data_IF_748161495650
#
_entry.id   IF_748161495650
#
_cell.length_a   1.000
_cell.length_b   1.000
_cell.length_c   1.000
_cell.angle_alpha   90.00
_cell.angle_beta   90.00
_cell.angle_gamma   90.00
#
_symmetry.space_group_name_H-M   'P 1'
#
loop_
_entity.id
_entity.type
_entity.pdbx_description
1 polymer ?
#
# COMPACT_ATOMS: atom_id res chain seq x y z
N UNK A 1 32.44 0.78 7.45
CA UNK A 1 33.55 0.54 8.41
C UNK A 1 34.59 -0.27 8.08
N UNK A 2 34.49 -1.23 8.34
CA UNK A 2 35.32 -2.38 7.95
C UNK A 2 35.97 -2.43 6.43
N UNK A 3 34.91 -2.05 5.65
CA UNK A 3 35.54 -1.95 3.79
C UNK A 3 36.60 -1.08 3.74
N UNK A 4 36.41 -0.09 4.65
CA UNK A 4 37.57 1.45 4.82
C UNK A 4 39.06 1.11 5.18
N UNK A 5 38.90 0.51 6.66
CA UNK A 5 39.81 -0.12 6.74
C UNK A 5 41.08 -1.18 6.07
N UNK A 6 40.25 -2.00 5.76
CA UNK A 6 40.62 -2.69 4.86
C UNK A 6 41.40 -2.51 3.72
N UNK A 7 40.23 -1.87 2.70
CA UNK A 7 40.55 -1.29 1.56
C UNK A 7 41.64 -0.47 2.07
N UNK A 8 42.22 0.77 2.44
CA UNK A 8 43.40 1.51 3.09
C UNK A 8 44.38 0.14 3.27
N UNK A 9 44.11 -0.56 4.00
CA UNK A 9 45.87 -1.15 4.30
C UNK A 9 46.11 -2.07 2.83
N UNK A 10 45.10 -2.96 2.01
CA UNK A 10 45.24 -3.12 0.94
C UNK A 10 45.67 -2.19 -0.25
N UNK A 11 45.87 -0.80 -0.14
CA UNK A 11 46.52 0.05 -1.06
C UNK A 11 48.10 0.42 -0.71
N UNK A 12 48.39 -0.28 0.34
CA UNK A 12 49.50 0.08 0.90
C UNK A 12 50.50 -1.29 0.48
N UNK A 13 49.75 -2.35 0.30
CA UNK A 13 50.23 -3.72 -0.37
C UNK A 13 50.53 -4.06 -1.61
N UNK A 14 50.19 -3.30 -2.79
CA UNK A 14 50.08 -3.61 -4.13
C UNK A 14 49.02 -4.23 -4.52
N UNK A 15 48.63 -3.28 -5.70
CA UNK A 15 47.08 -3.68 -6.57
C UNK A 15 46.53 -4.77 -7.02
N UNK A 16 45.74 -5.60 -6.81
CA UNK A 16 45.42 -6.68 -7.12
C UNK A 16 44.76 -6.90 -8.17
N UNK A 17 44.50 -5.39 -8.69
CA UNK A 17 43.56 -5.47 -10.36
C UNK A 17 44.46 -4.89 -10.91
N UNK A 18 45.11 -5.55 -12.37
CA UNK A 18 45.49 -5.01 -12.98
C UNK A 18 45.14 -4.54 -14.02
N UNK A 19 44.34 -2.86 -14.37
CA UNK A 19 43.28 -2.67 -14.91
C UNK A 19 43.61 -2.71 -16.55
N UNK A 20 45.03 -2.64 -17.26
CA UNK A 20 45.39 -2.60 -18.56
C UNK A 20 45.10 -4.07 -18.84
N UNK A 21 45.55 -5.28 -18.32
CA UNK A 21 45.27 -6.27 -18.50
C UNK A 21 44.03 -6.92 -18.65
N UNK A 22 43.11 -6.16 -17.31
CA UNK A 22 41.47 -6.37 -17.92
C UNK A 22 40.84 -5.52 -19.13
N UNK A 23 41.51 -4.57 -19.17
CA UNK A 23 40.98 -3.49 -20.64
C UNK A 23 41.24 -4.42 -21.93
N UNK A 24 41.96 -5.45 -22.04
CA UNK A 24 42.30 -5.81 -23.21
C UNK A 24 41.99 -7.58 -23.14
N UNK A 25 41.76 -7.80 -22.27
CA UNK A 25 40.68 -8.91 -22.11
C UNK A 25 39.13 -8.96 -21.93
N UNK A 26 38.42 -7.72 -21.77
CA UNK A 26 37.39 -7.42 -21.35
C UNK A 26 36.89 -7.00 -22.76
N UNK A 27 35.84 -7.85 -23.26
CA UNK A 27 35.29 -7.49 -24.30
C UNK A 27 34.03 -6.10 -24.74
N UNK A 28 33.65 -5.73 -23.39
CA UNK A 28 32.99 -4.35 -23.14
C UNK A 28 33.69 -3.63 -22.58
N UNK A 29 34.44 -3.18 -21.84
CA UNK A 29 35.45 -2.61 -21.41
C UNK A 29 36.67 -2.41 -22.67
N UNK A 30 36.83 -3.30 -23.98
CA UNK A 30 37.24 -2.74 -25.11
C UNK A 30 36.17 -1.86 -25.82
N UNK A 31 35.28 -1.90 -25.62
CA UNK A 31 34.09 -1.48 -26.52
C UNK A 31 34.25 0.05 -25.68
N UNK A 32 34.68 0.98 -25.45
CA UNK A 32 34.84 2.00 -24.55
C UNK A 32 33.44 1.89 -23.09
N UNK A 33 33.00 0.95 -22.44
CA UNK A 33 31.97 0.69 -21.26
C UNK A 33 32.61 0.35 -20.42
N UNK A 34 32.68 0.82 -19.20
CA UNK A 34 33.07 0.25 -17.97
C UNK A 34 32.42 -0.39 -17.66
N UNK A 35 33.08 -2.05 -17.46
CA UNK A 35 32.70 -3.14 -16.93
C UNK A 35 32.12 -3.18 -15.79
N UNK A 36 31.61 -4.05 -15.09
CA UNK A 36 31.17 -4.48 -13.47
C UNK A 36 32.29 -4.51 -12.45
N UNK A 37 32.95 -5.32 -12.78
CA UNK A 37 34.15 -6.08 -12.27
C UNK A 37 35.47 -4.71 -12.35
N UNK A 38 35.49 -4.04 -13.08
CA UNK A 38 36.80 -2.72 -12.92
C UNK A 38 35.99 -1.55 -12.54
N UNK A 39 34.59 -1.64 -12.35
CA UNK A 39 34.04 -0.34 -11.24
C UNK A 39 34.24 -1.05 -9.54
N UNK A 40 34.44 -2.03 -9.23
CA UNK A 40 34.22 -2.96 -8.16
C UNK A 40 36.16 -3.27 -7.90
N UNK A 41 36.83 -3.39 -8.50
CA UNK A 41 37.76 -3.66 -8.27
C UNK A 41 39.33 -2.76 -8.56
N UNK A 42 38.48 -2.00 -8.98
CA UNK A 42 39.73 -0.62 -9.41
C UNK A 42 40.40 -0.16 -7.92
N UNK A 43 41.44 0.00 -7.47
CA UNK A 43 42.21 0.75 -6.66
C UNK A 43 42.07 2.21 -7.00
N UNK A 44 42.16 2.51 -5.78
CA UNK A 44 41.89 4.11 -5.48
C UNK A 44 43.23 4.55 -4.81
N UNK A 45 43.52 5.32 -5.09
CA UNK A 45 45.15 6.32 -4.23
C UNK A 45 44.99 6.78 -3.07
N UNK A 46 45.86 7.25 -2.64
CA UNK A 46 45.85 7.42 -1.02
C UNK A 46 45.09 8.80 -0.52
N UNK A 47 44.61 9.43 -1.76
CA UNK A 47 44.17 10.93 -1.46
C UNK A 47 43.04 11.12 -1.15
N UNK A 48 42.08 9.64 -1.84
CA UNK A 48 40.62 9.41 -1.97
C UNK A 48 40.49 9.14 -0.60
N UNK A 49 41.01 8.14 0.40
CA UNK A 49 41.00 8.05 1.95
C UNK A 49 40.77 9.16 2.56
N UNK A 50 40.13 10.09 2.26
CA UNK A 50 39.68 11.00 3.41
C UNK A 50 38.36 10.90 4.07
N UNK A 51 38.28 11.89 5.22
CA UNK A 51 37.45 11.99 5.89
C UNK A 51 36.04 12.28 4.97
N UNK A 52 36.26 13.21 4.44
CA UNK A 52 34.77 13.73 3.41
C UNK A 52 34.71 12.71 2.62
N UNK A 53 35.73 12.24 2.06
CA UNK A 53 34.65 10.77 0.84
C UNK A 53 33.95 9.64 1.82
N UNK A 54 34.94 9.61 2.87
CA UNK A 54 34.12 8.74 3.83
C UNK A 54 32.95 8.93 4.55
N UNK A 55 32.59 10.22 5.13
CA UNK A 55 31.56 10.62 5.64
C UNK A 55 30.73 10.68 4.41
N UNK A 56 30.66 11.00 2.81
CA UNK A 56 29.86 10.85 1.65
C UNK A 56 29.44 8.97 1.40
N UNK A 57 30.45 8.32 1.89
CA UNK A 57 30.28 6.69 1.31
C UNK A 57 28.93 6.06 2.21
N UNK A 58 29.20 6.86 3.51
CA UNK A 58 28.18 6.56 5.00
C UNK A 58 26.67 7.24 4.62
N UNK A 59 26.78 8.20 4.18
CA UNK A 59 25.82 9.22 4.10
C UNK A 59 24.97 8.96 2.75
N UNK A 60 25.44 7.91 1.64
CA UNK A 60 24.85 7.99 0.54
C UNK A 60 23.59 7.51 0.28
N UNK A 61 22.38 8.26 0.31
CA UNK A 61 20.93 7.77 0.91
C UNK A 61 20.89 6.46 -0.39
N UNK A 62 20.74 6.61 -1.76
CA UNK A 62 20.84 5.03 -2.02
C UNK A 62 21.19 3.98 -1.67
N UNK A 63 22.73 3.92 -0.65
CA UNK A 63 23.01 2.86 -0.26
C UNK A 63 23.28 3.01 1.55
N UNK A 64 22.56 3.50 1.60
CA UNK A 64 22.39 3.68 3.36
C UNK A 64 21.04 3.23 3.69
N UNK A 65 19.85 3.63 2.91
CA UNK A 65 18.97 3.54 3.10
C UNK A 65 17.87 1.94 3.14
N UNK A 66 18.75 1.41 2.35
CA UNK A 66 18.23 0.01 2.05
C UNK A 66 19.24 -0.28 0.29
N UNK A 67 20.39 -0.03 0.10
CA UNK A 67 21.02 -0.30 -1.19
C UNK A 67 21.66 -1.60 -0.95
N UNK A 68 22.43 -1.97 -2.26
CA UNK A 68 22.97 -3.03 -2.25
C UNK A 68 24.68 -2.42 -1.00
N UNK A 69 24.99 -3.12 -0.54
CA UNK A 69 26.66 -3.34 0.12
C UNK A 69 27.63 -3.13 -1.02
N UNK A 70 27.82 -2.27 -0.91
CA UNK A 70 29.36 -1.84 -1.68
C UNK A 70 30.47 -1.75 -0.96
N UNK A 71 31.72 -2.13 -1.79
CA UNK A 71 33.18 -1.59 -0.69
C UNK A 71 33.44 -0.36 -1.13
N UNK A 72 34.11 0.53 0.38
CA UNK A 72 34.47 1.99 0.26
C UNK A 72 35.33 2.16 -1.48
N UNK A 73 36.36 1.03 -1.75
CA UNK A 73 37.21 1.28 -2.98
C UNK A 73 35.83 1.39 -3.78
N UNK A 74 35.10 0.54 -4.24
CA UNK A 74 34.25 0.38 -5.13
C UNK A 74 33.67 1.68 -5.49
N UNK A 75 33.23 2.36 -4.31
CA UNK A 75 32.07 3.42 -4.28
C UNK A 75 32.95 4.53 -4.48
N UNK A 76 34.55 5.01 -4.03
CA UNK A 76 35.21 5.92 -4.25
C UNK A 76 35.68 5.73 -5.84
N UNK A 77 36.48 4.52 -6.51
CA UNK A 77 36.92 4.76 -7.92
C UNK A 77 35.40 5.12 -8.72
N UNK A 78 34.11 4.74 -8.53
CA UNK A 78 33.02 5.44 -9.33
C UNK A 78 33.09 7.06 -9.33
N UNK A 79 33.14 7.35 -7.98
CA UNK A 79 33.34 8.81 -8.52
C UNK A 79 34.08 9.50 -9.49
N UNK A 80 35.46 9.16 -9.60
CA UNK A 80 36.19 9.22 -10.94
C UNK A 80 35.79 8.72 -12.09
N UNK A 81 35.17 7.68 -12.00
CA UNK A 81 34.73 7.29 -13.42
C UNK A 81 33.01 6.52 -12.98
N UNK A 82 32.04 7.76 -12.86
CA UNK A 82 30.73 7.21 -13.24
C UNK A 82 30.49 6.23 -13.64
N UNK A 83 29.44 5.46 -13.61
CA UNK A 83 28.85 4.30 -14.46
C UNK A 83 28.53 4.90 -15.70
N UNK A 84 28.83 4.99 -17.20
CA UNK A 84 28.38 5.24 -18.62
C UNK A 84 27.62 3.75 -19.11
N UNK A 85 27.23 2.98 -18.60
CA UNK A 85 26.88 2.28 -18.99
C UNK A 85 24.56 2.31 -19.27
N UNK A 86 24.53 2.77 -18.47
CA UNK A 86 23.47 3.24 -18.42
C UNK A 86 22.98 4.94 -18.72
N UNK A 87 22.40 4.82 -19.51
CA UNK A 87 21.46 6.44 -19.45
C UNK A 87 20.51 6.97 -18.53
N UNK A 88 20.46 7.92 -17.89
CA UNK A 88 19.64 8.28 -17.07
C UNK A 88 17.55 8.01 -17.02
N UNK A 89 17.74 8.33 -18.77
CA UNK A 89 16.16 7.58 -19.72
C UNK A 89 16.35 6.15 -19.84
N UNK A 90 17.09 5.65 -19.81
CA UNK A 90 17.43 3.97 -19.55
C UNK A 90 17.08 3.02 -18.06
N UNK A 91 17.13 4.26 -17.36
CA UNK A 91 17.51 3.44 -15.59
C UNK A 91 15.89 3.96 -15.38
N UNK A 92 15.56 4.62 -15.79
CA UNK A 92 14.20 5.27 -15.64
C UNK A 92 12.89 4.13 -16.71
N UNK A 93 13.35 4.11 -17.63
CA UNK A 93 12.11 3.82 -18.35
C UNK A 93 12.55 2.38 -19.27
N UNK A 94 13.61 2.06 -18.91
CA UNK A 94 13.74 0.58 -19.61
C UNK A 94 13.10 -0.29 -19.59
N UNK A 95 12.86 -0.49 -18.10
CA UNK A 95 12.39 -1.88 -17.50
C UNK A 95 10.85 -2.20 -18.01
N UNK A 96 10.18 -0.98 -17.88
CA UNK A 96 8.54 -1.30 -18.42
C UNK A 96 8.37 -1.54 -19.56
N UNK A 97 9.18 -0.98 -20.68
CA UNK A 97 9.05 -1.40 -21.99
C UNK A 97 8.96 -2.95 -22.36
N UNK A 98 9.65 -3.54 -21.53
CA UNK A 98 9.85 -5.41 -22.28
C UNK A 98 9.07 -6.20 -21.10
N UNK A 99 8.36 -5.22 -20.31
CA UNK A 99 7.37 -6.24 -19.72
C UNK A 99 5.95 -6.53 -20.20
N UNK A 100 5.50 -7.50 -20.38
CA UNK A 100 4.10 -8.13 -20.94
C UNK A 100 2.54 -7.61 -20.21
N UNK A 101 1.62 -7.50 -20.63
CA UNK A 101 0.63 -6.72 -20.15
C UNK A 101 0.55 -7.54 -18.40
N UNK A 102 0.63 -8.88 -18.50
CA UNK A 102 0.72 -9.53 -17.50
C UNK A 102 1.47 -9.27 -16.24
N UNK A 103 2.61 -9.03 -17.22
CA UNK A 103 3.78 -8.97 -15.80
C UNK A 103 3.09 -7.43 -15.09
N UNK A 104 2.50 -6.39 -16.30
CA UNK A 104 2.24 -4.54 -15.59
C UNK A 104 1.27 -5.13 -14.72
N UNK A 105 0.64 -5.93 -14.83
CA UNK A 105 -0.49 -6.35 -13.46
C UNK A 105 -0.16 -6.99 -12.35
N UNK A 106 0.57 -7.67 -12.60
CA UNK A 106 1.29 -8.34 -11.41
C UNK A 106 1.87 -7.53 -10.77
N UNK A 107 2.99 -6.42 -11.02
CA UNK A 107 3.95 -5.51 -10.70
C UNK A 107 2.62 -4.12 -9.86
N UNK A 108 1.92 -3.91 -10.78
CA UNK A 108 0.22 -2.89 -10.20
C UNK A 108 0.09 -3.45 -9.01
N UNK A 109 -0.09 -4.82 -8.74
CA UNK A 109 -1.00 -5.55 -7.93
C UNK A 109 -0.02 -5.98 -6.51
N UNK A 110 1.34 -5.67 -6.71
CA UNK A 110 2.14 -6.22 -5.95
C UNK A 110 3.06 -4.71 -5.24
N UNK A 111 2.57 -3.70 -6.09
CA UNK A 111 3.05 -2.21 -5.56
C UNK A 111 2.00 -2.27 -4.61
N UNK A 112 0.90 -2.20 -4.89
CA UNK A 112 -0.33 -1.71 -4.26
C UNK A 112 -0.17 -2.68 -2.59
N UNK A 113 0.24 -4.04 -2.60
CA UNK A 113 0.47 -5.04 -1.49
C UNK A 113 1.49 -4.65 -0.70
N UNK A 114 2.32 -4.23 -1.15
CA UNK A 114 4.05 -3.58 -1.17
C UNK A 114 3.92 -2.34 -0.19
N UNK A 115 3.17 -1.47 -0.52
CA UNK A 115 2.33 0.01 0.13
C UNK A 115 1.73 -0.47 1.01
N UNK A 116 0.59 -1.28 0.80
CA UNK A 116 -0.03 -1.66 2.28
C UNK A 116 0.74 -2.56 3.50
N UNK A 117 1.35 -3.21 3.08
CA UNK A 117 2.08 -3.72 4.10
C UNK A 117 3.19 -2.68 4.53
N UNK A 118 3.98 -2.19 3.89
CA UNK A 118 5.11 -0.41 4.24
C UNK A 118 4.14 -0.32 5.59
N UNK A 119 3.19 0.26 5.31
CA UNK A 119 2.72 1.63 6.01
C UNK A 119 1.83 0.86 7.23
N UNK A 120 1.28 -0.86 7.43
CA UNK A 120 0.71 -0.80 8.17
C UNK A 120 1.62 -1.79 9.41
N UNK A 121 2.91 -2.16 9.14
CA UNK A 121 3.81 -2.20 9.76
C UNK A 121 4.43 -0.96 10.66
N UNK A 122 4.78 -0.19 9.93
CA UNK A 122 5.06 1.30 10.32
C UNK A 122 3.99 1.75 11.40
N UNK A 123 3.17 1.71 10.87
CA UNK A 123 1.90 2.41 11.61
C UNK A 123 1.52 2.10 13.13
N UNK A 124 1.45 0.36 13.06
CA UNK A 124 1.64 -0.87 14.16
C UNK A 124 2.77 -0.16 15.29
N UNK A 125 3.93 0.10 14.42
CA UNK A 125 5.29 -0.14 15.22
C UNK A 125 5.05 1.04 16.33
N UNK A 126 4.67 2.37 15.53
CA UNK A 126 4.39 3.54 16.67
C UNK A 126 3.39 3.59 17.26
N UNK A 127 2.12 3.01 16.80
CA UNK A 127 0.63 2.54 17.65
C UNK A 127 1.07 1.62 18.60
N UNK A 128 2.13 0.85 18.70
CA UNK A 128 2.38 0.06 20.02
C UNK A 128 2.94 0.95 21.01
N UNK A 129 4.40 1.56 20.75
CA UNK A 129 4.74 2.60 21.41
C UNK A 129 3.99 3.57 22.29
N UNK A 130 2.96 4.59 21.16
CA UNK A 130 1.71 5.32 21.94
C UNK A 130 1.33 4.28 23.00
N UNK A 131 0.37 3.13 22.82
CA UNK A 131 0.05 2.31 23.73
C UNK A 131 0.77 1.62 25.05
N UNK A 132 1.81 1.49 24.87
CA UNK A 132 3.16 2.13 26.08
C UNK A 132 2.69 3.18 27.18
N UNK A 133 2.75 3.93 26.32
CA UNK A 133 2.56 5.30 26.83
C UNK A 133 0.98 5.90 27.35
N UNK A 134 0.03 4.58 27.24
CA UNK A 134 -0.88 4.84 27.73
C UNK A 134 -1.86 6.04 26.79
N UNK A 135 -1.96 6.60 25.80
CA UNK A 135 -2.00 6.95 24.64
C UNK A 135 -2.61 5.90 23.45
N UNK A 136 -3.92 6.00 23.32
CA UNK A 136 -4.67 5.24 22.76
C UNK A 136 -4.97 5.82 21.00
N UNK A 137 -3.82 5.44 20.66
CA UNK A 137 -3.22 6.00 19.13
C UNK A 137 -4.44 5.37 18.17
N UNK A 138 -4.99 5.56 17.30
CA UNK A 138 -6.17 5.27 16.20
C UNK A 138 -5.55 3.88 15.42
N UNK A 139 -5.89 2.96 14.90
CA UNK A 139 -5.22 1.65 14.15
C UNK A 139 -5.70 2.19 12.50
N UNK A 140 -4.29 2.90 11.67
CA UNK A 140 -4.62 3.56 10.57
C UNK A 140 -4.75 2.44 9.46
N UNK A 141 -4.55 0.78 9.96
CA UNK A 141 -4.88 0.24 8.25
C UNK A 141 -5.92 -1.00 9.10
N UNK A 142 -6.87 -0.78 9.83
CA UNK A 142 -7.79 -1.67 10.04
C UNK A 142 -8.10 -2.85 9.20
N UNK A 143 -8.05 -2.88 8.13
CA UNK A 143 -8.72 -3.98 7.45
C UNK A 143 -7.44 -4.26 5.97
N UNK A 144 -7.30 -5.36 6.00
CA UNK A 144 -6.59 -6.01 4.52
C UNK A 144 -6.70 -5.24 3.13
N UNK A 145 -6.09 -4.47 2.60
CA UNK A 145 -6.36 -4.09 0.93
C UNK A 145 -7.48 -4.91 0.17
N UNK A 146 -7.26 -6.42 0.40
CA UNK A 146 -7.42 -7.29 -0.35
C UNK A 146 -9.05 -7.68 0.19
N UNK A 147 -9.54 -7.16 0.97
CA UNK A 147 -11.09 -7.41 1.85
C UNK A 147 -11.34 -5.52 1.77
N UNK A 148 -11.27 -5.10 0.61
CA UNK A 148 -11.77 -3.54 0.42
C UNK A 148 -12.36 -3.63 -0.84
N UNK A 149 -13.88 -4.37 -1.22
CA UNK A 149 -14.33 -4.17 -2.60
C UNK A 149 -14.97 -3.05 -3.26
N UNK A 150 -14.87 -2.06 -2.42
CA UNK A 150 -15.15 -0.32 -3.20
C UNK A 150 -14.51 0.81 -2.62
N UNK A 151 -14.44 1.82 -3.31
CA UNK A 151 -13.51 2.69 -2.79
C UNK A 151 -13.50 3.35 -1.48
N UNK A 152 -14.96 3.65 -1.20
CA UNK A 152 -15.51 4.48 -0.22
C UNK A 152 -14.75 3.68 1.62
N UNK A 153 -14.87 1.90 1.12
CA UNK A 153 -14.56 1.46 2.76
C UNK A 153 -12.96 1.42 1.88
N UNK A 154 -11.98 1.29 0.80
CA UNK A 154 -10.72 1.37 0.96
C UNK A 154 -10.17 2.34 1.48
N UNK A 155 -10.97 3.68 1.22
CA UNK A 155 -10.61 5.52 1.79
C UNK A 155 -10.26 5.27 3.07
N UNK A 156 -11.57 4.64 3.88
CA UNK A 156 -11.80 4.52 5.39
C UNK A 156 -11.10 3.75 6.27
N UNK A 157 -10.52 3.08 5.43
CA UNK A 157 -9.32 1.86 6.05
C UNK A 157 -8.09 2.03 5.79
N UNK A 158 -7.93 2.90 4.79
CA UNK A 158 -6.14 3.21 4.30
C UNK A 158 -6.34 4.43 5.29
N UNK A 159 -5.32 4.64 5.89
CA UNK A 159 -4.76 5.61 6.55
C UNK A 159 -6.16 6.38 7.56
N UNK A 160 -6.90 5.50 7.98
CA UNK A 160 -7.92 5.95 8.96
C UNK A 160 -8.15 6.77 9.29
N UNK A 161 -6.62 7.36 10.44
CA UNK A 161 -6.65 8.36 11.32
C UNK A 161 -6.62 9.54 10.39
N UNK A 162 -5.96 9.73 9.07
CA UNK A 162 -6.02 10.96 8.24
C UNK A 162 -7.11 11.31 7.59
N UNK A 163 -8.07 10.18 7.18
CA UNK A 163 -8.75 10.42 6.74
C UNK A 163 -10.45 10.54 7.21
N UNK A 164 -10.28 10.60 8.74
CA UNK A 164 -11.21 11.16 10.25
C UNK A 164 -10.78 12.24 10.16
N UNK A 165 -9.60 12.54 10.09
CA UNK A 165 -8.92 14.20 9.99
C UNK A 165 -9.64 14.95 9.15
N UNK A 166 -9.29 14.40 7.67
CA UNK A 166 -10.17 15.18 6.01
C UNK A 166 -11.45 15.17 6.67
N UNK A 167 -12.18 14.19 7.22
CA UNK A 167 -13.42 14.32 7.22
C UNK A 167 -14.07 14.95 8.10
N UNK A 168 -13.23 15.59 9.16
CA UNK A 168 -13.60 16.38 10.62
C UNK A 168 -13.17 17.58 9.76
N UNK A 169 -12.25 18.11 9.66
CA UNK A 169 -11.48 19.62 9.06
C UNK A 169 -11.58 20.24 7.63
N UNK A 170 -12.16 19.52 6.91
CA UNK A 170 -12.21 19.65 5.62
C UNK A 170 -13.50 19.39 5.01
N UNK A 171 -14.09 18.24 5.15
CA UNK A 171 -15.36 17.57 4.34
C UNK A 171 -16.60 18.10 5.26
N UNK A 172 -16.41 17.91 6.19
CA UNK A 172 -17.58 18.74 6.97
C UNK A 172 -17.83 20.12 7.20
N UNK A 173 -16.78 21.18 7.02
CA UNK A 173 -16.94 22.35 6.94
C UNK A 173 -17.13 22.59 5.44
N UNK A 174 -16.51 21.78 4.10
CA UNK A 174 -17.28 22.31 2.90
C UNK A 174 -18.98 21.85 2.61
N UNK A 175 -19.49 21.65 3.85
CA UNK A 175 -20.59 21.07 3.60
C UNK A 175 -21.48 19.71 3.38
N UNK A 176 -20.79 19.44 3.60
CA UNK A 176 -19.98 17.53 3.87
C UNK A 176 -21.39 16.99 3.04
N UNK A 177 -22.60 15.98 2.63
CA UNK A 177 -22.86 15.71 1.94
C UNK A 177 -23.77 15.78 0.91
N UNK A 178 -24.07 17.05 1.09
CA UNK A 178 -25.02 18.21 0.31
C UNK A 178 -23.90 18.29 -1.15
N UNK A 179 -23.08 18.71 -0.75
CA UNK A 179 -21.72 19.48 -1.92
C UNK A 179 -20.92 17.89 -1.69
N UNK A 180 -21.12 16.57 -1.61
CA UNK A 180 -20.47 15.24 -1.77
C UNK A 180 -19.42 15.16 -2.90
N UNK A 181 -19.78 15.65 -4.15
CA UNK A 181 -19.52 15.74 -5.43
C UNK A 181 -17.96 16.90 -5.62
N UNK A 182 -18.12 18.14 -5.21
CA UNK A 182 -17.41 19.08 -5.36
C UNK A 182 -16.34 18.46 -3.90
N UNK A 183 -16.65 18.43 -3.09
CA UNK A 183 -15.29 17.71 -2.00
C UNK A 183 -14.57 17.17 -1.80
N UNK A 184 -15.21 15.89 -2.84
CA UNK A 184 -14.06 15.04 -3.04
C UNK A 184 -12.86 15.54 -4.08
N UNK A 185 -13.32 16.45 -5.06
CA UNK A 185 -12.32 16.93 -5.91
C UNK A 185 -11.23 17.65 -5.18
N UNK A 186 -11.72 18.47 -4.05
CA UNK A 186 -11.63 19.91 -3.06
C UNK A 186 -10.17 18.54 -1.99
N UNK A 187 -10.40 17.84 -1.73
CA UNK A 187 -9.94 16.98 -0.73
C UNK A 187 -8.84 16.15 -1.26
N UNK A 188 -8.76 15.71 -2.42
CA UNK A 188 -8.20 14.59 -3.45
C UNK A 188 -7.01 15.66 -3.49
N UNK A 189 -7.39 16.57 -3.92
CA UNK A 189 -6.28 17.69 -4.54
C UNK A 189 -5.51 17.90 -3.54
N UNK A 190 -6.24 18.31 -2.45
CA UNK A 190 -5.36 18.76 -0.85
C UNK A 190 -4.52 17.12 -0.56
N UNK A 191 -4.79 15.87 -0.26
CA UNK A 191 -4.25 14.79 -0.28
C UNK A 191 -2.84 14.68 -1.34
N UNK A 192 -3.16 15.12 -2.59
CA UNK A 192 -2.21 15.46 -3.30
C UNK A 192 -0.97 15.99 -2.54
N UNK A 193 -1.42 16.99 -2.96
CA UNK A 193 -0.03 18.63 -2.31
C UNK A 193 0.28 18.22 -0.89
N UNK A 194 -0.07 17.60 -0.50
CA UNK A 194 -0.22 17.68 1.16
C UNK A 194 1.40 16.18 1.23
N UNK A 195 1.23 15.31 0.34
CA UNK A 195 2.48 14.37 -0.22
C UNK A 195 3.33 15.19 -0.61
N UNK A 196 3.35 15.23 -1.97
CA UNK A 196 4.25 16.01 -2.69
C UNK A 196 3.84 17.22 -3.99
N UNK A 197 4.29 18.02 -4.77
CA UNK A 197 4.00 18.61 -5.69
C UNK A 197 3.72 18.30 -6.84
N UNK A 198 4.22 16.89 -7.31
CA UNK A 198 4.19 16.13 -8.28
C UNK A 198 2.88 15.92 -9.43
N UNK A 199 3.40 16.02 -10.33
CA UNK A 199 2.40 15.92 -11.76
C UNK A 199 2.07 14.72 -11.34
N UNK A 200 3.08 13.36 -10.97
CA UNK A 200 2.18 11.89 -10.70
C UNK A 200 1.17 12.01 -9.45
N UNK A 201 1.13 12.36 -8.34
CA UNK A 201 0.18 12.64 -7.53
C UNK A 201 -0.96 12.93 -7.96
N UNK A 202 -0.66 14.55 -8.34
CA UNK A 202 -1.87 15.39 -9.06
C UNK A 202 -2.65 14.13 -10.04
N UNK A 203 -2.03 13.78 -11.14
CA UNK A 203 -3.14 12.86 -11.58
C UNK A 203 -3.76 11.31 -11.23
N UNK A 204 -2.90 10.48 -10.09
CA UNK A 204 -3.39 9.70 -9.17
C UNK A 204 -4.32 10.25 -8.36
N UNK A 205 -4.63 11.69 -7.95
CA UNK A 205 -5.08 11.80 -7.02
C UNK A 205 -6.87 12.12 -7.68
N UNK A 206 -6.19 13.10 -9.40
CA UNK A 206 -7.64 12.97 -10.42
C UNK A 206 -8.49 12.00 -11.12
N UNK A 207 -7.55 11.05 -10.97
CA UNK A 207 -8.29 9.94 -11.62
C UNK A 207 -8.81 9.09 -10.52
N UNK A 208 -8.30 8.87 -9.39
CA UNK A 208 -9.14 8.63 -7.89
C UNK A 208 -10.23 8.90 -8.25
N UNK A 209 -10.25 10.71 -8.45
CA UNK A 209 -12.04 11.14 -8.22
C UNK A 209 -12.56 10.69 -9.12
N UNK A 210 -12.15 10.53 -9.87
CA UNK A 210 -12.51 10.26 -11.52
C UNK A 210 -13.65 8.73 -10.93
N UNK A 211 -12.78 7.97 -10.77
CA UNK A 211 -13.40 6.41 -10.20
C UNK A 211 -14.22 6.13 -9.33
N UNK A 212 -14.42 7.32 -8.48
CA UNK A 212 -15.08 7.06 -7.16
C UNK A 212 -16.34 7.87 -7.30
N UNK A 213 -16.67 8.95 -7.97
CA UNK A 213 -18.13 9.22 -8.95
C UNK A 213 -19.21 8.41 -9.39
N UNK A 214 -18.37 7.35 -10.00
CA UNK A 214 -19.79 6.36 -10.46
C UNK A 214 -20.35 5.74 -9.18
N UNK A 215 -19.07 5.22 -8.30
CA UNK A 215 -19.40 4.63 -7.47
C UNK A 215 -20.77 5.48 -6.23
N UNK A 216 -20.24 6.84 -6.31
CA UNK A 216 -21.17 7.62 -5.23
C UNK A 216 -22.23 7.48 -6.05
N UNK A 217 -22.64 7.63 -7.11
CA UNK A 217 -23.60 7.92 -8.16
C UNK A 217 -24.78 6.59 -7.75
N UNK A 218 -24.33 5.66 -8.02
CA UNK A 218 -24.43 4.08 -8.41
C UNK A 218 -25.12 3.85 -6.74
N UNK A 219 -24.36 3.95 -5.51
CA UNK A 219 -24.58 4.23 -4.00
C UNK A 219 -26.07 5.23 -4.15
N UNK A 220 -26.00 6.31 -4.32
CA UNK A 220 -26.97 6.91 -4.44
C UNK A 220 -28.98 6.68 -5.03
N UNK A 221 -28.31 6.01 -6.18
CA UNK A 221 -29.05 5.65 -7.23
C UNK A 221 -29.61 4.52 -6.11
N UNK A 222 -29.28 3.34 -5.73
CA UNK A 222 -29.31 1.78 -5.35
C UNK A 222 -30.10 2.29 -3.81
N UNK A 223 -30.24 3.13 -3.42
CA UNK A 223 -30.61 3.56 -1.98
C UNK A 223 -31.96 4.23 -2.41
N UNK A 224 -32.55 4.48 -3.56
CA UNK A 224 -33.90 4.81 -3.91
C UNK A 224 -34.40 3.27 -4.47
N UNK A 225 -33.95 2.49 -5.04
CA UNK A 225 -34.58 1.31 -5.25
C UNK A 225 -34.71 0.10 -4.33
N UNK A 226 -35.66 -0.04 -3.66
CA UNK A 226 -35.61 -0.99 -3.13
C UNK A 226 -36.46 -2.13 -3.77
N UNK A 227 -35.19 -3.02 -3.43
CA UNK A 227 -35.64 -4.35 -4.68
C UNK A 227 -36.17 -5.22 -3.76
N UNK A 228 -36.78 -6.08 -4.41
CA UNK A 228 -38.46 -6.53 -3.95
C UNK A 228 -37.92 -8.32 -4.90
N UNK A 229 -37.90 -9.58 -4.03
CA UNK A 229 -37.93 -10.01 -4.92
C UNK A 229 -36.77 -11.22 -4.61
N UNK A 230 -36.58 -12.88 -4.68
CA UNK A 230 -35.18 -13.42 -4.70
C UNK A 230 -34.34 -13.30 -5.98
N UNK A 231 -34.95 -13.27 -7.07
CA UNK A 231 -34.35 -12.87 -8.38
C UNK A 231 -33.84 -11.41 -8.17
N UNK A 232 -34.59 -10.40 -8.18
CA UNK A 232 -33.97 -8.96 -7.78
C UNK A 232 -32.89 -8.96 -6.52
N UNK A 233 -32.34 -9.98 -5.49
CA UNK A 233 -31.78 -10.18 -4.64
C UNK A 233 -30.20 -10.31 -5.11
N UNK A 234 -30.69 -11.66 -6.11
CA UNK A 234 -29.41 -12.49 -6.71
C UNK A 234 -28.57 -11.74 -7.47
N UNK A 235 -30.16 -10.87 -8.63
CA UNK A 235 -29.10 -10.00 -9.51
C UNK A 235 -28.57 -8.48 -8.46
N UNK A 236 -29.04 -7.89 -8.01
CA UNK A 236 -28.18 -6.81 -6.67
C UNK A 236 -26.94 -7.70 -6.51
N UNK A 237 -27.14 -8.41 -5.51
CA UNK A 237 -25.18 -9.54 -5.37
C UNK A 237 -24.34 -9.47 -6.31
N UNK A 238 -24.89 -10.05 -7.59
CA UNK A 238 -23.86 -10.21 -8.92
C UNK A 238 -23.43 -8.70 -9.06
N UNK A 239 -24.50 -7.90 -9.69
CA UNK A 239 -23.88 -6.54 -9.66
C UNK A 239 -23.13 -5.55 -8.44
N UNK A 240 -23.01 -6.14 -7.59
CA UNK A 240 -22.07 -5.60 -6.24
C UNK A 240 -20.89 -6.32 -6.70
N UNK A 241 -20.91 -7.44 -6.92
CA UNK A 241 -19.75 -8.21 -7.29
C UNK A 241 -18.83 -7.56 -8.60
N UNK A 242 -19.44 -7.89 -9.47
CA UNK A 242 -18.95 -6.38 -10.22
C UNK A 242 -18.63 -5.23 -10.38
N UNK A 243 -19.45 -4.73 -9.69
CA UNK A 243 -19.02 -2.88 -9.25
C UNK A 243 -17.44 -3.44 -8.10
N UNK A 244 -17.50 -4.62 -7.33
CA UNK A 244 -16.34 -4.26 -6.72
C UNK A 244 -14.68 -4.60 -7.65
N UNK A 245 -14.78 -5.30 -8.54
CA UNK A 245 -14.14 -6.28 -9.36
C UNK A 245 -13.23 -5.08 -10.22
N UNK A 246 -14.58 -3.75 -10.83
CA UNK A 246 -14.34 -2.45 -11.40
C UNK A 246 -13.20 -2.40 -10.37
N UNK A 247 -13.97 -2.30 -9.24
CA UNK A 247 -13.45 -0.74 -8.44
C UNK A 247 -11.77 -1.02 -8.00
N UNK A 248 -11.93 -2.58 -7.81
CA UNK A 248 -10.26 -3.25 -7.59
C UNK A 248 -9.13 -2.87 -9.02
N UNK A 249 -10.08 -3.02 -10.05
CA UNK A 249 -9.14 -2.83 -11.16
C UNK A 249 -8.59 -1.34 -11.31
N UNK A 250 -9.92 -0.41 -11.31
CA UNK A 250 -9.41 0.97 -10.99
C UNK A 250 -8.58 1.38 -10.06
N UNK A 251 -8.70 0.76 -9.23
CA UNK A 251 -7.52 1.20 -8.18
C UNK A 251 -6.28 1.01 -8.11
N UNK A 252 -6.28 -0.49 -8.67
CA UNK A 252 -4.83 -0.71 -9.37
C UNK A 252 -4.62 0.10 -10.32
N UNK A 253 -5.26 0.51 -11.65
CA UNK A 253 -4.81 1.59 -12.63
C UNK A 253 -4.29 2.50 -12.16
N UNK A 254 -5.12 3.48 -11.19
CA UNK A 254 -4.93 4.36 -10.73
C UNK A 254 -3.27 4.35 -9.76
N UNK A 255 -3.35 3.69 -9.00
CA UNK A 255 -2.14 3.62 -8.69
C UNK A 255 -0.63 3.08 -9.00
N UNK A 256 -0.68 2.18 -10.27
CA UNK A 256 0.07 2.14 -11.22
C UNK A 256 0.54 3.34 -12.26
N UNK A 257 -0.35 4.62 -12.42
CA UNK A 257 -0.51 5.43 -13.29
C UNK A 257 0.36 6.73 -12.43
N UNK A 258 0.14 6.66 -10.95
CA UNK A 258 0.35 7.42 -10.26
C UNK A 258 1.84 6.56 -9.56
N UNK A 259 2.11 6.22 -8.89
CA UNK A 259 3.32 5.51 -8.69
C UNK A 259 4.54 5.05 -9.55
N UNK A 260 4.01 4.41 -10.40
CA UNK A 260 5.10 3.68 -11.24
C UNK A 260 5.91 3.76 -12.33
N UNK A 261 4.32 4.44 -13.59
CA UNK A 261 4.24 4.81 -14.74
C UNK A 261 4.56 6.58 -15.00
N UNK A 262 3.51 7.07 -14.16
CA UNK A 262 3.37 8.61 -14.23
C UNK A 262 2.23 8.84 -15.25
N UNK A 263 1.91 10.30 -15.70
CA UNK A 263 0.94 10.79 -16.55
C UNK A 263 1.38 10.47 -18.30
N UNK A 264 2.67 10.56 -18.89
CA UNK A 264 3.04 10.57 -19.90
C UNK A 264 2.97 8.68 -20.43
N UNK A 265 2.74 7.83 -19.11
CA UNK A 265 2.62 6.58 -19.98
C UNK A 265 0.98 5.81 -19.80
N UNK A 266 0.43 6.78 -19.58
CA UNK A 266 -0.93 6.30 -20.31
C UNK A 266 -1.40 5.53 -21.16
N UNK A 267 -1.01 6.57 -22.21
CA UNK A 267 -1.15 6.14 -23.65
C UNK A 267 -0.55 4.52 -23.68
N UNK A 268 0.56 4.40 -22.92
CA UNK A 268 1.07 3.20 -23.55
C UNK A 268 -0.10 2.14 -22.49
N UNK A 269 0.29 2.28 -21.61
CA UNK A 269 -0.89 1.27 -20.64
C UNK A 269 -2.63 1.11 -21.75
N UNK A 270 -2.89 2.17 -22.24
CA UNK A 270 -4.08 1.68 -22.90
C UNK A 270 -3.76 0.79 -24.01
N UNK A 271 -2.65 1.43 -24.89
CA UNK A 271 -2.62 0.73 -25.99
C UNK A 271 -1.99 -0.65 -25.30
N UNK A 272 -1.40 -1.05 -24.76
CA UNK A 272 -0.85 -2.48 -24.08
C UNK A 272 -2.00 -2.99 -24.14
N UNK A 273 -3.36 -2.49 -23.26
CA UNK A 273 -4.26 -3.76 -22.71
C UNK A 273 -5.39 -3.56 -23.65
N UNK A 274 -5.54 -2.63 -24.54
CA UNK A 274 -6.38 -2.74 -25.75
C UNK A 274 -6.36 -3.81 -27.14
N UNK A 275 -5.09 -3.76 -26.64
CA UNK A 275 -4.32 -4.86 -27.94
C UNK A 275 -5.24 -6.65 -27.77
N UNK A 276 -5.07 -6.82 -29.07
CA UNK A 276 -5.63 -8.42 -29.05
C UNK A 276 -5.18 -9.18 -27.97
N UNK A 277 -3.41 -9.18 -27.77
CA UNK A 277 -3.12 -10.06 -26.65
C UNK A 277 -3.35 -9.60 -25.29
N UNK A 278 -3.74 -8.10 -24.98
CA UNK A 278 -3.88 -7.88 -23.52
C UNK A 278 -5.32 -7.95 -23.64
N UNK A 279 -6.29 -8.16 -24.32
CA UNK A 279 -7.76 -8.28 -23.94
C UNK A 279 -8.06 -9.25 -22.91
N UNK A 280 -7.70 -10.97 -23.64
CA UNK A 280 -7.88 -11.68 -22.70
C UNK A 280 -6.89 -11.91 -21.17
N UNK A 281 -6.02 -11.44 -20.90
CA UNK A 281 -5.51 -10.70 -19.72
C UNK A 281 -6.21 -10.02 -19.08
N UNK A 282 -6.52 -9.14 -19.13
CA UNK A 282 -7.53 -8.15 -18.74
C UNK A 282 -9.15 -8.79 -18.52
N UNK A 283 -9.31 -9.43 -19.00
CA UNK A 283 -11.06 -9.92 -19.03
C UNK A 283 -10.72 -11.42 -18.00
N UNK A 284 -9.33 -12.31 -17.94
CA UNK A 284 -8.98 -13.45 -16.69
C UNK A 284 -9.15 -12.57 -15.40
N UNK A 285 -8.18 -11.45 -15.42
CA UNK A 285 -8.04 -10.80 -13.90
C UNK A 285 -9.04 -10.05 -13.38
N UNK A 286 -10.35 -10.03 -14.26
CA UNK A 286 -11.49 -9.58 -14.26
C UNK A 286 -12.12 -9.95 -13.66
N UNK A 287 -12.07 -11.90 -14.04
CA UNK A 287 -12.73 -12.99 -13.87
C UNK A 287 -12.50 -13.06 -12.32
N UNK A 288 -11.27 -13.33 -12.22
CA UNK A 288 -10.77 -13.41 -10.56
C UNK A 288 -10.97 -12.59 -9.55
N UNK A 289 -10.83 -11.18 -10.10
CA UNK A 289 -11.28 -10.17 -8.79
C UNK A 289 -12.68 -10.03 -8.39
N UNK A 290 -13.48 -10.45 -9.67
CA UNK A 290 -14.78 -10.91 -9.48
C UNK A 290 -15.02 -12.04 -8.30
N UNK A 291 -14.49 -13.00 -8.22
CA UNK A 291 -15.08 -14.28 -7.60
C UNK A 291 -13.84 -13.61 -6.15
N UNK A 292 -13.13 -13.33 -6.40
CA UNK A 292 -12.56 -12.42 -5.04
C UNK A 292 -13.35 -11.60 -4.32
N UNK A 293 -14.07 -11.24 -5.02
CA UNK A 293 -15.13 -9.77 -4.74
C UNK A 293 -16.19 -10.76 -4.00
N UNK A 294 -16.66 -11.40 -4.63
CA UNK A 294 -17.88 -12.53 -4.20
C UNK A 294 -17.26 -13.33 -2.63
N UNK A 295 -16.26 -13.94 -2.84
CA UNK A 295 -15.58 -14.51 -1.35
C UNK A 295 -15.71 -13.04 -0.43
N UNK A 296 -15.14 -11.99 -0.40
CA UNK A 296 -15.29 -10.93 0.23
C UNK A 296 -16.78 -10.56 1.24
N UNK A 297 -17.67 -10.86 0.18
CA UNK A 297 -18.94 -10.40 0.42
C UNK A 297 -19.62 -11.94 1.24
N UNK A 298 -19.30 -13.45 0.72
CA UNK A 298 -19.41 -14.32 1.76
C UNK A 298 -19.15 -14.34 3.08
N UNK A 299 -17.45 -13.83 3.23
CA UNK A 299 -16.73 -13.84 4.68
C UNK A 299 -17.65 -12.40 5.25
N UNK A 300 -17.87 -11.64 4.17
CA UNK A 300 -18.68 -10.45 5.54
C UNK A 300 -19.91 -11.03 6.00
N UNK A 301 -21.04 -11.68 4.80
CA UNK A 301 -22.31 -12.26 5.47
C UNK A 301 -21.56 -13.31 6.80
N UNK A 302 -20.84 -14.59 6.51
CA UNK A 302 -20.46 -15.08 7.47
C UNK A 302 -20.25 -14.49 8.65
N UNK A 303 -19.69 -13.25 8.73
CA UNK A 303 -18.95 -12.57 10.08
C UNK A 303 -20.48 -12.16 10.83
N UNK A 304 -21.46 -11.62 10.11
CA UNK A 304 -22.51 -10.87 10.94
C UNK A 304 -23.44 -11.81 11.27
N UNK A 305 -23.44 -12.54 10.83
CA UNK A 305 -24.22 -13.90 10.98
C UNK A 305 -23.53 -14.44 13.02
N UNK A 306 -22.07 -14.56 12.82
CA UNK A 306 -21.20 -15.19 13.89
C UNK A 306 -21.80 -14.37 14.70
N UNK A 307 -21.90 -13.19 14.39
CA UNK A 307 -22.01 -11.63 15.71
C UNK A 307 -23.44 -11.63 16.35
N UNK A 308 -24.43 -12.01 15.13
CA UNK A 308 -25.44 -11.98 15.46
C UNK A 308 -26.12 -13.06 16.36
N UNK A 309 -25.35 -14.14 16.36
CA UNK A 309 -25.53 -15.35 17.18
C UNK A 309 -24.56 -15.22 18.50
N UNK A 310 -23.64 -14.91 18.54
CA UNK A 310 -23.10 -14.52 19.86
C UNK A 310 -23.93 -13.59 20.83
N UNK A 311 -24.49 -12.33 19.75
CA UNK A 311 -25.06 -11.47 20.55
C UNK A 311 -26.54 -11.72 20.88
N UNK A 312 -27.16 -13.21 20.28
CA UNK A 312 -28.79 -14.14 20.88
C UNK A 312 -28.22 -14.50 22.01
N UNK A 313 -27.34 -15.08 21.90
CA UNK A 313 -26.73 -16.10 23.60
C UNK A 313 -26.07 -15.18 24.33
N UNK A 314 -25.68 -13.88 24.31
CA UNK A 314 -25.62 -12.66 25.53
C UNK A 314 -26.81 -12.44 25.75
N UNK A 315 -27.68 -12.15 25.25
CA UNK A 315 -29.01 -12.02 25.56
C UNK A 315 -29.92 -12.92 26.49
N UNK A 316 -29.96 -14.47 25.98
CA UNK A 316 -30.14 -15.08 26.64
C UNK A 316 -29.90 -15.21 27.94
N UNK A 317 -28.50 -15.40 28.22
CA UNK A 317 -27.82 -15.68 29.32
C UNK A 317 -28.30 -14.38 30.65
N UNK A 318 -28.26 -13.28 29.85
CA UNK A 318 -29.19 -11.98 30.47
C UNK A 318 -30.57 -12.20 31.28
N UNK A 319 -31.49 -12.75 30.14
CA UNK A 319 -32.97 -13.16 30.40
C UNK A 319 -32.52 -14.26 31.74
N UNK A 320 -31.94 -15.24 31.37
CA UNK A 320 -31.89 -16.39 32.47
C UNK A 320 -31.50 -15.93 33.74
N UNK A 321 -30.56 -15.34 33.97
CA UNK A 321 -30.14 -14.53 34.75
C UNK A 321 -31.15 -13.43 36.03
N UNK A 322 -31.61 -12.45 34.76
CA UNK A 322 -32.91 -11.76 35.33
C UNK A 322 -33.67 -12.74 35.88
N UNK A 323 -34.06 -13.58 35.27
CA UNK A 323 -35.43 -14.67 35.77
C UNK A 323 -34.72 -15.25 37.11
N UNK A 324 -33.57 -15.59 37.12
CA UNK A 324 -33.71 -16.25 38.28
C UNK A 324 -33.06 -15.27 39.60
N UNK A 325 -33.15 -14.40 39.64
CA UNK A 325 -32.66 -13.10 40.38
C UNK A 325 -34.37 -12.72 41.23
N UNK A 326 -35.30 -12.72 39.81
CA UNK A 326 -36.76 -12.54 40.70
C UNK A 326 -37.52 -13.48 40.83
N UNK A 327 -37.12 -14.76 41.43
CA UNK A 327 -37.41 -16.25 41.77
C UNK A 327 -37.04 -16.48 42.95
N UNK A 328 -35.28 -15.48 43.13
CA UNK A 328 -35.21 -15.77 44.22
C UNK A 328 -35.75 -14.67 45.99
N UNK A 329 -36.25 -13.68 45.22
CA UNK A 329 -37.34 -12.52 45.90
C UNK A 329 -38.35 -12.70 46.30
N UNK A 330 -39.08 -14.25 45.82
CA UNK A 330 -40.64 -14.74 46.41
C UNK A 330 -40.45 -15.70 47.57
N UNK A 331 -38.75 -16.24 47.95
CA UNK A 331 -38.75 -17.34 49.01
C UNK A 331 -38.47 -16.98 50.53
N UNK A 332 -38.90 -15.48 50.72
CA UNK A 332 -38.89 -15.22 52.24
C UNK A 332 -40.24 -15.23 53.16
N UNK A 333 -40.42 -16.41 53.45
CA UNK A 333 -41.31 -17.24 54.35
C UNK A 333 -40.86 -16.61 55.77
N UNK A 334 -40.99 -15.47 56.38
CA UNK A 334 -40.70 -14.50 57.40
C UNK A 334 -41.32 -15.60 59.02
N UNK A 335 -40.96 -16.78 59.28
CA UNK A 335 -41.57 -17.57 60.81
C UNK A 335 -40.71 -16.45 61.91
N UNK A 336 -41.78 -16.10 62.34
CA UNK A 336 -41.65 -15.35 63.64
C UNK A 336 -41.52 -16.17 65.01
N UNK A 337 -40.18 -16.19 65.34
CA UNK A 337 -40.13 -16.84 66.83
C UNK A 337 -39.45 -15.58 67.59
N UNK A 338 -40.28 -15.57 68.45
CA UNK A 338 -40.47 -14.64 69.55
C UNK A 338 -39.41 -14.77 70.46
N UNK A 339 -38.39 -15.15 70.83
CA UNK A 339 -37.57 -15.72 71.97
C UNK A 339 -36.26 -14.88 72.13
N UNK A 340 -36.25 -14.13 71.85
CA UNK A 340 -35.00 -13.18 71.61
C UNK A 340 -35.00 -11.44 71.98
N UNK A 341 -35.94 -11.25 72.73
CA UNK A 341 -35.94 -10.26 73.74
C UNK A 341 -35.49 -10.26 74.94
N UNK A 342 -34.36 -10.88 75.45
CA UNK A 342 -34.30 -10.35 76.81
C UNK A 342 -32.70 -9.80 77.16
#
# INVERSE_FOLDING_TARGET
>A
MISYGDDYYWVEQNNRFDQKKHIQRCTTCSSGKTCYMSLQERSVQNDKFSFTVYLCYLVYAPLYIAGPIISFNAFASQLDTPQKNYSSKQVACSVWKHLTPMDNFVVGYGVLNFMWLKFFLLWRYFRFWSLINGIEAPENMPKCLNNCYSLETFWKNWHASYNKWLVRYMYIPLGGAQRKLLNVWVVFTFVAIWHDLEWKLLSWSWLTCIFFIPEILIKSAANTFKVQGALGEFLFRELNAVAGAVTITCLMVANLVGFVIGPSGINWLISGFLRKEGLPIVGGMFIIFYIGTKLMFYISHSQKWRLKSRLLKVEDQQETLAGSESSADQGGDYSTDPSYWR
#
